data_IF_428230131033
#
_entry.id   IF_428230131033
#
_cell.length_a   1.000
_cell.length_b   1.000
_cell.length_c   1.000
_cell.angle_alpha   90.00
_cell.angle_beta   90.00
_cell.angle_gamma   90.00
#
_symmetry.space_group_name_H-M   'P 1'
#
loop_
_entity.id
_entity.type
_entity.pdbx_description
1 polymer ?
#
# COMPACT_ATOMS: atom_id res chain seq x y z
N UNK A 1 -21.39 -1.57 -18.71
CA UNK A 1 -22.97 -1.46 -17.47
C UNK A 1 -23.46 0.19 -17.72
N UNK A 2 -22.26 1.28 -17.00
CA UNK A 2 -22.18 1.91 -16.81
C UNK A 2 -21.12 2.95 -16.59
N UNK A 3 -20.48 4.02 -17.13
CA UNK A 3 -19.51 5.01 -16.72
C UNK A 3 -19.56 5.25 -15.74
N UNK A 4 -18.08 5.01 -15.17
CA UNK A 4 -18.12 6.07 -13.73
C UNK A 4 -16.91 7.00 -13.35
N UNK A 5 -16.32 8.39 -13.48
CA UNK A 5 -15.20 8.44 -13.06
C UNK A 5 -14.41 8.73 -14.67
N UNK A 6 -15.13 8.64 -15.16
CA UNK A 6 -14.67 8.67 -16.99
C UNK A 6 -14.18 7.11 -17.34
N UNK A 7 -14.83 6.13 -16.52
CA UNK A 7 -13.95 4.50 -17.02
C UNK A 7 -15.48 3.66 -16.93
N UNK A 8 -15.37 3.00 -17.94
CA UNK A 8 -16.13 2.03 -18.24
C UNK A 8 -16.40 1.06 -17.12
N UNK A 9 -17.64 0.58 -16.67
CA UNK A 9 -17.79 -0.22 -15.66
C UNK A 9 -17.98 -2.07 -16.78
N UNK A 10 -17.68 -2.94 -16.35
CA UNK A 10 -18.10 -4.60 -17.17
C UNK A 10 -18.48 -5.20 -16.21
N UNK A 11 -19.32 -5.85 -16.50
CA UNK A 11 -19.89 -7.18 -15.69
C UNK A 11 -18.88 -8.15 -15.24
N UNK A 12 -18.03 -7.88 -16.48
CA UNK A 12 -16.45 -9.35 -15.30
C UNK A 12 -15.88 -8.70 -15.03
N UNK A 13 -15.62 -7.45 -14.95
CA UNK A 13 -14.62 -7.00 -13.74
C UNK A 13 -15.59 -7.26 -12.22
N UNK A 14 -16.56 -7.00 -12.05
CA UNK A 14 -17.60 -7.02 -11.08
C UNK A 14 -17.63 -8.79 -10.74
N UNK A 15 -17.96 -9.31 -11.57
CA UNK A 15 -17.96 -10.93 -11.32
C UNK A 15 -16.70 -11.40 -10.39
N UNK A 16 -15.78 -11.18 -11.38
CA UNK A 16 -14.21 -11.72 -10.97
C UNK A 16 -14.05 -11.20 -9.50
N UNK A 17 -13.67 -9.61 -9.34
CA UNK A 17 -13.64 -8.81 -8.58
C UNK A 17 -14.32 -9.51 -7.11
N UNK A 18 -16.15 -9.94 -7.10
CA UNK A 18 -16.47 -10.17 -5.85
C UNK A 18 -16.34 -11.97 -5.93
N UNK A 19 -15.99 -12.42 -6.84
CA UNK A 19 -15.25 -14.18 -6.82
C UNK A 19 -13.66 -14.36 -5.81
N UNK A 20 -12.99 -13.44 -6.21
CA UNK A 20 -11.72 -13.63 -5.41
C UNK A 20 -11.87 -12.72 -4.40
N UNK A 21 -13.04 -11.66 -3.96
CA UNK A 21 -13.29 -11.27 -2.61
C UNK A 21 -13.99 -11.95 -1.56
N UNK A 22 -14.54 -12.69 -1.96
CA UNK A 22 -15.40 -14.46 -1.28
C UNK A 22 -14.54 -15.48 -1.00
N UNK A 23 -13.49 -15.73 -2.27
CA UNK A 23 -12.13 -16.76 -1.67
C UNK A 23 -11.23 -16.03 -0.52
N UNK A 24 -10.88 -14.49 -1.20
CA UNK A 24 -10.34 -14.07 0.53
C UNK A 24 -11.25 -14.58 1.63
N UNK A 25 -12.20 -13.49 1.69
CA UNK A 25 -13.01 -14.02 3.10
C UNK A 25 -13.10 -15.43 3.87
N UNK A 26 -13.61 -16.30 2.51
CA UNK A 26 -13.52 -18.07 2.94
C UNK A 26 -11.51 -18.03 3.37
N UNK A 27 -10.75 -17.65 3.16
CA UNK A 27 -9.54 -18.28 3.30
C UNK A 27 -9.07 -17.72 4.43
N UNK A 28 -9.49 -16.31 4.93
CA UNK A 28 -9.01 -15.43 6.32
C UNK A 28 -10.52 -16.34 7.22
N UNK A 29 -11.37 -16.77 7.08
CA UNK A 29 -12.20 -17.41 7.65
C UNK A 29 -12.00 -18.22 8.04
N UNK A 30 -11.53 -19.22 7.82
CA UNK A 30 -11.13 -20.64 7.82
C UNK A 30 -9.83 -20.39 8.89
N UNK A 31 -8.79 -19.28 9.37
CA UNK A 31 -7.78 -19.11 10.02
C UNK A 31 -6.68 -18.50 9.26
N UNK A 32 -5.71 -17.70 10.22
CA UNK A 32 -4.64 -17.15 10.16
C UNK A 32 -3.20 -17.92 9.11
N UNK A 33 -3.13 -19.33 9.94
CA UNK A 33 -2.45 -20.31 9.06
C UNK A 33 -2.43 -20.06 7.42
N UNK A 34 -3.65 -20.61 7.32
CA UNK A 34 -3.72 -20.50 5.98
C UNK A 34 -3.74 -19.66 5.02
N UNK A 35 -4.37 -18.33 5.64
CA UNK A 35 -4.57 -16.75 4.95
C UNK A 35 -2.57 -16.89 4.85
N UNK A 36 -1.78 -17.08 5.80
CA UNK A 36 -0.27 -17.19 5.86
C UNK A 36 0.58 -17.77 5.02
N UNK A 37 0.10 -18.97 4.82
CA UNK A 37 0.30 -20.20 3.44
C UNK A 37 0.26 -19.87 1.99
N UNK A 38 -1.12 -19.44 1.98
CA UNK A 38 -1.40 -18.77 0.92
C UNK A 38 -0.36 -17.32 0.62
N UNK A 39 -0.51 -16.48 1.33
CA UNK A 39 0.82 -15.02 1.05
C UNK A 39 2.40 -15.69 0.68
N UNK A 40 2.48 -16.78 1.83
CA UNK A 40 3.96 -17.16 1.29
C UNK A 40 4.37 -17.29 0.23
N UNK A 41 3.27 -18.47 -0.46
CA UNK A 41 3.47 -18.77 -1.92
C UNK A 41 3.71 -17.63 -3.04
N UNK A 42 2.40 -16.84 -2.41
CA UNK A 42 2.39 -15.83 -3.71
C UNK A 42 3.25 -14.69 -3.44
N UNK A 43 3.74 -14.10 -2.45
CA UNK A 43 5.16 -13.60 -2.04
C UNK A 43 6.15 -14.28 -2.65
N UNK A 44 6.64 -15.36 -3.04
CA UNK A 44 7.99 -16.06 -2.90
C UNK A 44 7.81 -16.08 -4.81
N UNK A 45 6.50 -16.39 -5.45
CA UNK A 45 6.38 -16.21 -6.71
C UNK A 45 6.75 -14.57 -6.96
N UNK A 46 6.15 -13.66 -6.33
CA UNK A 46 6.24 -12.17 -6.60
C UNK A 46 7.90 -12.03 -6.50
N UNK A 47 8.45 -11.99 -5.59
CA UNK A 47 10.15 -11.57 -4.96
C UNK A 47 10.85 -12.05 -6.35
N UNK A 48 10.21 -13.69 -7.11
CA UNK A 48 10.88 -14.29 -8.00
C UNK A 48 11.14 -13.97 -9.53
N UNK A 49 9.64 -13.22 -9.85
CA UNK A 49 9.72 -12.14 -10.56
C UNK A 49 9.96 -10.85 -10.81
N UNK A 50 10.37 -10.65 -10.02
CA UNK A 50 11.01 -9.23 -9.61
C UNK A 50 12.21 -9.53 -10.02
N UNK A 51 13.16 -10.42 -9.23
CA UNK A 51 14.29 -10.63 -9.43
C UNK A 51 14.37 -10.77 -11.04
N UNK A 52 13.97 -11.78 -11.85
CA UNK A 52 14.25 -12.14 -12.96
C UNK A 52 14.20 -10.99 -13.95
N UNK A 53 13.12 -9.86 -13.77
CA UNK A 53 12.70 -8.68 -14.24
C UNK A 53 13.88 -7.94 -14.05
N UNK A 54 14.51 -8.03 -13.02
CA UNK A 54 15.66 -6.72 -12.61
C UNK A 54 16.93 -7.27 -13.14
N UNK A 55 17.55 -8.68 -13.52
CA UNK A 55 18.19 -9.50 -14.08
C UNK A 55 18.38 -9.19 -15.97
N UNK A 56 17.00 -9.26 -16.21
CA UNK A 56 16.64 -8.65 -17.65
C UNK A 56 16.54 -7.63 -18.17
N UNK A 57 16.29 -6.63 -16.89
CA UNK A 57 16.95 -5.40 -17.18
C UNK A 57 18.16 -4.66 -17.30
N UNK A 58 19.04 -5.54 -16.23
CA UNK A 58 20.53 -5.44 -16.04
C UNK A 58 21.27 -6.04 -17.63
N UNK A 59 21.08 -6.80 -18.44
CA UNK A 59 21.21 -7.28 -19.23
C UNK A 59 21.06 -6.40 -20.27
N UNK A 60 20.35 -5.30 -20.73
CA UNK A 60 19.86 -5.01 -21.39
C UNK A 60 20.27 -3.24 -21.45
N UNK A 61 21.37 -3.23 -19.92
CA UNK A 61 21.57 -1.66 -19.37
C UNK A 61 22.36 -0.71 -20.62
N UNK A 62 21.23 0.29 -20.21
CA UNK A 62 22.04 1.46 -21.75
C UNK A 62 21.63 2.68 -20.54
N UNK A 63 23.10 3.05 -19.91
CA UNK A 63 22.79 4.41 -19.54
C UNK A 63 21.99 5.74 -20.05
N UNK A 64 21.97 5.92 -21.66
CA UNK A 64 21.13 6.65 -22.43
C UNK A 64 19.72 6.33 -22.10
N UNK A 65 19.23 5.47 -21.61
CA UNK A 65 17.60 5.43 -21.40
C UNK A 65 17.56 6.00 -20.23
N UNK A 66 18.48 6.27 -19.10
CA UNK A 66 18.36 7.28 -17.77
C UNK A 66 18.39 8.82 -18.38
N UNK A 67 18.76 8.84 -19.40
CA UNK A 67 19.10 10.39 -19.88
C UNK A 67 17.87 10.79 -20.66
N UNK A 68 17.10 12.30 -20.56
CA UNK A 68 17.58 13.22 -19.78
C UNK A 68 17.20 12.43 -18.22
N UNK A 69 17.66 13.02 -17.02
CA UNK A 69 17.18 12.76 -15.50
C UNK A 69 16.37 13.33 -15.36
N UNK A 70 15.50 14.21 -15.91
CA UNK A 70 14.72 14.90 -15.79
C UNK A 70 13.72 15.72 -16.87
N UNK A 71 12.81 16.08 -17.46
CA UNK A 71 12.14 16.39 -18.23
C UNK A 71 11.02 17.23 -18.01
N UNK A 72 10.64 18.54 -18.30
CA UNK A 72 9.76 19.50 -18.01
C UNK A 72 8.51 19.12 -18.80
N UNK A 73 7.58 18.61 -18.63
CA UNK A 73 6.56 18.24 -19.04
C UNK A 73 4.97 19.24 -18.91
N UNK A 74 5.36 20.18 -18.45
CA UNK A 74 4.32 20.99 -17.68
C UNK A 74 3.74 21.03 -16.62
N UNK A 75 3.70 20.10 -15.87
CA UNK A 75 2.97 19.72 -14.89
C UNK A 75 3.37 20.46 -13.24
N UNK A 76 2.92 20.65 -12.17
CA UNK A 76 2.93 21.18 -11.10
C UNK A 76 4.59 20.00 -10.63
N UNK A 77 3.95 18.91 -11.15
CA UNK A 77 4.74 17.58 -10.31
C UNK A 77 6.24 17.34 -11.05
N UNK A 78 6.50 17.63 -12.38
CA UNK A 78 7.19 17.64 -13.57
C UNK A 78 7.79 19.42 -13.79
N UNK A 79 7.43 19.86 -13.03
CA UNK A 79 8.37 21.06 -13.30
C UNK A 79 9.63 21.72 -12.77
N UNK A 80 10.37 20.98 -12.14
CA UNK A 80 11.79 20.72 -11.51
C UNK A 80 12.64 19.37 -11.26
N UNK A 81 13.25 19.26 -11.22
CA UNK A 81 14.22 17.71 -10.50
C UNK A 81 13.50 17.76 -8.97
N UNK A 82 13.28 18.30 -8.29
CA UNK A 82 13.19 18.54 -7.16
C UNK A 82 11.55 18.02 -6.80
N UNK A 83 10.69 18.68 -7.83
CA UNK A 83 9.60 18.88 -7.83
C UNK A 83 9.25 16.82 -8.54
N UNK A 84 9.81 16.50 -9.06
CA UNK A 84 9.24 15.24 -9.21
C UNK A 84 9.85 14.28 -8.58
N UNK A 85 10.58 14.44 -7.30
CA UNK A 85 11.01 14.10 -5.84
C UNK A 85 9.94 13.90 -4.98
N UNK A 86 9.45 15.48 -5.16
CA UNK A 86 8.47 15.55 -4.03
C UNK A 86 7.37 14.94 -4.56
N UNK A 87 7.03 15.40 -6.05
CA UNK A 87 5.75 14.36 -6.04
C UNK A 87 5.10 12.96 -6.02
N UNK A 88 6.16 12.23 -5.93
CA UNK A 88 5.87 11.08 -5.61
C UNK A 88 5.70 10.73 -3.90
N UNK A 89 5.44 11.65 -2.96
CA UNK A 89 5.20 11.98 -1.55
C UNK A 89 3.54 11.99 -1.76
N UNK A 90 2.92 11.85 -2.92
CA UNK A 90 1.32 11.98 -3.06
C UNK A 90 1.22 10.27 -3.17
N UNK A 91 1.71 9.82 -3.39
CA UNK A 91 1.50 8.36 -3.82
C UNK A 91 2.76 7.16 -2.60
N UNK A 92 4.07 7.35 -2.92
CA UNK A 92 4.95 6.11 -1.97
C UNK A 92 3.74 5.98 -0.67
N UNK A 93 3.28 6.70 0.16
CA UNK A 93 3.04 6.39 1.60
C UNK A 93 1.84 5.02 1.26
N UNK A 94 0.88 5.03 0.20
CA UNK A 94 0.39 3.96 -0.18
C UNK A 94 0.90 2.75 -0.83
N UNK A 95 1.89 2.91 -1.97
CA UNK A 95 3.19 1.73 -1.86
C UNK A 95 4.01 1.19 -1.08
N UNK A 96 4.30 1.94 0.02
CA UNK A 96 5.59 1.28 1.00
C UNK A 96 4.23 0.79 2.44
N UNK A 97 2.84 1.16 2.06
CA UNK A 97 1.88 0.62 3.48
C UNK A 97 2.05 -1.43 3.58
N UNK A 98 1.54 -1.62 4.49
CA UNK A 98 1.65 -3.21 4.82
C UNK A 98 2.51 -3.07 6.01
N UNK A 99 3.47 -2.51 6.74
CA UNK A 99 4.76 -2.84 7.54
C UNK A 99 3.90 -2.83 9.12
N UNK A 100 2.91 -2.26 9.01
CA UNK A 100 1.80 -2.06 9.96
C UNK A 100 1.29 -2.76 10.65
N UNK A 101 0.50 -4.37 9.39
CA UNK A 101 -0.03 -5.13 9.66
C UNK A 101 1.21 -6.49 10.70
N UNK A 102 2.30 -6.57 10.42
CA UNK A 102 3.30 -7.26 11.38
C UNK A 102 3.06 -6.56 13.04
N UNK A 103 2.43 -5.43 13.70
CA UNK A 103 2.43 -5.21 14.78
C UNK A 103 0.77 -5.35 15.25
N UNK A 104 0.43 -5.80 14.60
CA UNK A 104 -1.68 -5.68 14.51
C UNK A 104 -1.78 -7.55 14.51
N UNK A 105 -0.70 -8.04 13.84
CA UNK A 105 -0.24 -9.91 13.93
C UNK A 105 0.46 -10.31 15.05
N UNK A 106 0.73 -9.37 15.59
CA UNK A 106 1.54 -9.86 16.89
C UNK A 106 1.03 -11.07 17.87
N UNK A 107 -0.53 -10.77 18.70
CA UNK A 107 -1.17 -11.41 19.56
C UNK A 107 -1.19 -12.82 18.86
N UNK A 108 -1.50 -13.14 17.67
CA UNK A 108 -1.15 -14.76 16.79
C UNK A 108 -0.39 -15.23 16.32
N UNK A 109 0.87 -14.30 16.27
CA UNK A 109 2.34 -14.78 16.29
C UNK A 109 3.01 -15.61 17.16
N UNK A 110 2.91 -15.25 18.57
CA UNK A 110 2.77 -15.53 19.29
C UNK A 110 4.96 -15.17 19.97
N UNK A 111 5.02 -13.99 18.53
CA UNK A 111 6.38 -13.73 18.91
C UNK A 111 7.22 -12.30 19.73
N UNK A 112 8.61 -12.95 20.17
CA UNK A 112 9.28 -11.56 20.59
C UNK A 112 8.93 -10.46 20.33
N UNK A 113 8.79 -9.76 21.39
CA UNK A 113 8.46 -8.11 21.40
C UNK A 113 9.64 -7.27 20.34
N UNK A 114 10.73 -7.83 20.56
CA UNK A 114 12.06 -7.51 20.56
C UNK A 114 12.47 -7.53 19.19
N UNK A 115 11.64 -8.48 18.31
CA UNK A 115 12.45 -9.52 17.04
C UNK A 115 11.22 -8.71 16.31
N UNK A 116 9.59 -8.61 16.58
CA UNK A 116 8.93 -7.57 15.85
C UNK A 116 9.40 -5.94 15.21
N UNK A 117 9.97 -5.33 16.07
CA UNK A 117 10.39 -4.05 16.05
C UNK A 117 11.71 -4.11 14.65
N UNK A 118 12.77 -5.12 14.82
CA UNK A 118 13.41 -5.14 13.91
C UNK A 118 12.75 -5.57 13.26
N UNK A 119 11.95 -6.82 12.59
CA UNK A 119 11.19 -7.20 11.48
C UNK A 119 10.21 -5.88 10.58
N UNK A 120 9.77 -5.08 11.17
CA UNK A 120 9.11 -3.76 10.40
C UNK A 120 10.50 -2.85 10.25
N UNK A 121 11.64 -2.35 10.44
CA UNK A 121 12.54 -1.82 9.92
C UNK A 121 12.57 -2.58 8.95
N UNK A 122 13.14 -3.64 9.38
CA UNK A 122 13.83 -4.56 8.00
C UNK A 122 12.80 -4.83 6.59
N UNK A 123 11.43 -4.78 7.50
CA UNK A 123 10.44 -4.76 6.11
C UNK A 123 10.42 -3.45 5.25
N UNK A 124 10.39 -2.11 6.12
CA UNK A 124 10.29 -1.14 5.03
C UNK A 124 11.50 -1.11 4.11
N UNK A 125 12.94 -1.69 4.76
CA UNK A 125 14.02 -0.84 3.70
C UNK A 125 14.49 -1.66 3.06
N UNK A 126 13.58 -3.48 3.19
CA UNK A 126 13.36 -4.60 1.88
C UNK A 126 12.82 -3.58 0.88
N UNK A 127 11.36 -3.41 1.32
CA UNK A 127 10.46 -2.56 0.71
C UNK A 127 11.13 -1.57 -0.46
N UNK A 128 12.05 -0.95 0.01
CA UNK A 128 12.25 0.57 -0.46
C UNK A 128 13.32 0.21 -1.44
N UNK A 129 14.26 -1.11 -1.14
CA UNK A 129 15.66 -1.47 -1.69
C UNK A 129 14.75 -1.96 -3.04
N UNK A 130 13.78 -3.14 -2.99
CA UNK A 130 12.97 -3.80 -4.11
C UNK A 130 12.10 -2.78 -5.16
N UNK A 131 11.94 -1.86 -4.82
CA UNK A 131 11.15 -1.03 -5.64
C UNK A 131 12.43 0.31 -6.24
N UNK A 132 12.94 0.27 -5.75
CA UNK A 132 13.88 1.35 -6.08
C UNK A 132 14.76 0.85 -7.13
N UNK A 133 15.40 -0.92 -6.52
CA UNK A 133 16.06 -1.96 -8.14
C UNK A 133 15.38 -2.09 -9.08
N UNK A 134 14.09 -1.98 -8.83
CA UNK A 134 12.82 -2.69 -10.09
C UNK A 134 13.16 -1.39 -10.95
N UNK A 135 12.18 -0.33 -10.26
CA UNK A 135 12.53 0.70 -11.36
C UNK A 135 13.43 1.24 -11.68
N UNK A 136 14.83 1.38 -11.79
CA UNK A 136 16.17 1.54 -12.31
C UNK A 136 16.58 0.35 -12.96
N UNK A 137 15.92 -0.67 -12.82
CA UNK A 137 16.62 -1.65 -14.08
C UNK A 137 15.67 -1.92 -15.15
N UNK A 138 14.26 -1.48 -14.57
CA UNK A 138 13.57 -0.99 -15.96
C UNK A 138 13.94 0.14 -16.59
N UNK A 139 13.96 1.30 -16.01
CA UNK A 139 14.45 2.64 -16.66
C UNK A 139 15.84 2.62 -17.45
N UNK A 140 16.69 1.58 -17.00
CA UNK A 140 17.59 1.64 -17.70
C UNK A 140 17.78 0.88 -19.32
N UNK A 141 16.70 -0.49 -18.93
CA UNK A 141 16.49 -1.25 -20.37
C UNK A 141 15.72 -0.39 -21.35
N UNK A 142 15.13 0.46 -21.13
CA UNK A 142 14.12 1.23 -21.99
C UNK A 142 13.86 2.80 -21.48
N UNK A 143 13.56 3.85 -22.38
CA UNK A 143 13.52 4.96 -22.26
C UNK A 143 12.67 5.31 -21.45
N UNK A 144 12.69 6.26 -20.07
CA UNK A 144 11.84 6.40 -18.98
C UNK A 144 10.96 7.36 -19.77
N UNK A 145 10.92 8.20 -20.61
CA UNK A 145 9.85 8.75 -21.27
C UNK A 145 9.07 8.08 -22.04
N UNK A 146 9.24 7.07 -22.68
CA UNK A 146 8.69 6.40 -23.68
C UNK A 146 7.55 5.09 -22.65
N UNK A 147 8.39 4.86 -21.76
CA UNK A 147 7.98 3.95 -20.51
C UNK A 147 6.28 4.88 -19.92
N UNK A 148 7.09 6.24 -19.66
CA UNK A 148 5.93 7.35 -18.72
C UNK A 148 4.73 7.79 -19.57
N UNK A 149 4.89 8.25 -20.73
CA UNK A 149 3.85 8.99 -21.84
C UNK A 149 3.57 7.85 -22.88
N UNK A 150 4.14 6.57 -23.12
CA UNK A 150 3.72 6.47 -24.53
C UNK A 150 3.40 4.36 -24.58
N UNK A 151 3.38 4.05 -23.26
CA UNK A 151 3.13 3.20 -22.99
C UNK A 151 2.31 2.23 -22.07
N UNK A 152 1.00 1.89 -22.41
CA UNK A 152 -0.33 1.84 -22.03
C UNK A 152 0.15 0.57 -20.71
N UNK A 153 -0.78 0.47 -19.74
CA UNK A 153 -0.72 -0.33 -18.69
C UNK A 153 -1.13 -1.72 -19.33
N UNK A 154 -0.61 -3.30 -18.54
CA UNK A 154 0.44 -2.88 -17.83
C UNK A 154 1.73 -2.38 -18.21
N UNK A 155 2.42 -1.24 -17.96
CA UNK A 155 3.48 -0.50 -18.65
C UNK A 155 4.61 -1.60 -18.23
N UNK A 156 5.34 -2.01 -17.14
CA UNK A 156 5.99 -2.54 -17.01
C UNK A 156 6.03 -4.01 -17.72
N UNK A 157 4.67 -4.36 -17.97
CA UNK A 157 5.15 -6.16 -19.03
C UNK A 157 5.34 -5.62 -20.13
N UNK A 158 4.70 -4.73 -20.63
CA UNK A 158 4.72 -3.93 -22.36
C UNK A 158 5.96 -3.77 -22.70
N UNK A 159 6.85 -3.04 -21.70
CA UNK A 159 8.31 -2.75 -22.28
C UNK A 159 8.64 -3.92 -22.23
N UNK A 160 9.18 -4.76 -21.15
CA UNK A 160 10.32 -6.26 -21.57
C UNK A 160 9.46 -7.10 -22.52
N UNK A 161 8.40 -6.68 -23.05
CA UNK A 161 7.90 -7.26 -24.50
C UNK A 161 8.19 -6.90 -25.71
N UNK A 162 8.47 -5.37 -25.44
CA UNK A 162 9.34 -4.37 -26.54
C UNK A 162 10.85 -4.53 -26.32
N UNK A 163 11.14 -4.53 -25.15
CA UNK A 163 12.92 -4.89 -25.29
C UNK A 163 13.16 -6.59 -25.76
N UNK A 164 12.20 -7.46 -25.92
CA UNK A 164 12.41 -8.47 -26.96
C UNK A 164 11.34 -9.22 -27.79
N UNK A 165 11.48 -7.77 -28.33
CA UNK A 165 10.42 -7.65 -29.61
C UNK A 165 11.20 -9.28 -30.13
N UNK A 166 10.44 -9.92 -30.68
CA UNK A 166 11.26 -10.68 -32.07
C UNK A 166 11.70 -12.11 -31.66
N UNK A 167 11.64 -12.39 -30.11
CA UNK A 167 11.67 -13.44 -29.24
C UNK A 167 10.58 -14.65 -28.67
N UNK A 168 10.00 -15.59 -28.89
CA UNK A 168 9.55 -15.96 -27.74
C UNK A 168 9.77 -15.44 -26.24
N UNK A 169 10.89 -15.16 -26.21
CA UNK A 169 11.34 -14.04 -24.73
C UNK A 169 10.64 -13.12 -24.25
N UNK A 170 10.35 -12.25 -25.38
CA UNK A 170 9.02 -11.12 -25.14
C UNK A 170 7.81 -12.05 -24.12
N UNK A 171 7.03 -12.88 -25.27
CA UNK A 171 5.96 -12.87 -24.56
C UNK A 171 5.72 -13.83 -23.23
N UNK A 172 6.71 -14.59 -22.54
CA UNK A 172 7.08 -15.46 -21.54
C UNK A 172 7.13 -13.89 -20.42
N UNK A 173 8.20 -13.11 -20.88
CA UNK A 173 8.18 -11.84 -19.45
C UNK A 173 7.28 -11.26 -20.23
N UNK A 174 6.35 -10.77 -20.51
CA UNK A 174 5.19 -10.16 -20.43
C UNK A 174 4.01 -11.07 -19.64
N UNK A 175 4.05 -12.44 -19.65
CA UNK A 175 2.85 -13.30 -18.88
C UNK A 175 3.31 -13.08 -17.41
N UNK A 176 4.68 -13.59 -17.51
CA UNK A 176 5.49 -13.98 -16.09
C UNK A 176 5.22 -12.28 -15.09
N UNK A 177 5.53 -11.30 -15.95
CA UNK A 177 5.44 -10.12 -15.04
C UNK A 177 3.67 -9.55 -14.89
N UNK A 178 2.83 -10.06 -15.72
CA UNK A 178 1.54 -9.64 -15.37
C UNK A 178 1.13 -11.19 -14.36
N UNK A 179 1.31 -12.26 -14.11
CA UNK A 179 1.25 -12.92 -13.22
C UNK A 179 1.82 -12.92 -12.22
N UNK A 180 3.45 -12.29 -11.87
CA UNK A 180 3.66 -10.92 -10.61
C UNK A 180 3.19 -10.53 -10.43
N UNK A 181 2.82 -9.58 -11.49
CA UNK A 181 2.08 -8.19 -10.82
C UNK A 181 0.60 -8.76 -10.00
N UNK A 182 -0.24 -9.58 -10.73
CA UNK A 182 -1.22 -10.15 -10.24
C UNK A 182 -0.69 -11.17 -8.69
N UNK A 183 -0.19 -11.65 -8.51
CA UNK A 183 0.25 -12.09 -7.42
C UNK A 183 0.75 -11.54 -6.12
N UNK A 184 0.89 -10.04 -6.41
CA UNK A 184 1.47 -9.27 -5.27
C UNK A 184 0.14 -8.45 -5.05
N UNK A 185 -1.06 -8.29 -6.14
CA UNK A 185 -1.94 -7.39 -6.17
C UNK A 185 -2.89 -8.71 -4.90
N UNK A 186 -2.99 -9.84 -5.25
CA UNK A 186 -3.34 -10.99 -4.41
C UNK A 186 -2.65 -10.96 -3.26
N UNK A 187 -1.70 -10.82 -2.50
CA UNK A 187 -1.15 -10.71 -1.30
C UNK A 187 -1.60 -9.93 -0.47
N UNK A 188 -1.24 -8.29 -1.23
CA UNK A 188 -1.80 -7.06 -0.77
C UNK A 188 -3.87 -7.27 -0.09
N UNK A 189 -3.97 -7.68 -1.43
CA UNK A 189 -5.67 -7.98 -0.99
C UNK A 189 -5.34 -8.96 0.59
N UNK A 190 -5.06 -9.91 0.33
CA UNK A 190 -5.03 -10.74 1.64
C UNK A 190 -4.70 -10.15 3.46
N UNK A 191 -3.34 -9.47 2.77
CA UNK A 191 -2.82 -9.10 4.39
C UNK A 191 -3.81 -7.41 4.60
N UNK A 192 -4.45 -6.89 3.80
CA UNK A 192 -5.20 -5.95 4.66
C UNK A 192 -6.40 -6.92 4.91
N UNK A 193 -6.97 -7.49 4.62
CA UNK A 193 -8.18 -8.01 4.94
C UNK A 193 -7.94 -8.56 6.18
N UNK A 194 -6.82 -9.52 6.92
CA UNK A 194 -6.79 -9.69 8.06
C UNK A 194 -6.27 -8.37 8.52
N UNK A 195 -5.06 -7.35 8.27
CA UNK A 195 -4.65 -6.79 9.09
C UNK A 195 -5.69 -5.54 9.58
N UNK A 196 -6.71 -5.37 8.68
CA UNK A 196 -8.10 -4.53 8.88
C UNK A 196 -9.08 -4.60 9.43
N UNK A 197 -9.44 -6.08 9.54
CA UNK A 197 -10.09 -6.91 10.46
C UNK A 197 -9.91 -7.13 11.87
N UNK A 198 -8.37 -7.04 12.31
CA UNK A 198 -7.52 -7.21 13.88
C UNK A 198 -7.71 -5.70 13.84
N UNK A 199 -7.43 -4.60 13.32
CA UNK A 199 -7.71 -3.23 13.38
C UNK A 199 -9.09 -2.90 14.17
N UNK A 200 -9.96 -2.67 13.41
CA UNK A 200 -11.35 -3.05 13.72
C UNK A 200 -12.00 -3.23 15.02
N UNK A 201 -11.56 -4.55 15.01
CA UNK A 201 -11.68 -5.71 16.45
C UNK A 201 -10.78 -5.00 17.46
N UNK A 202 -9.57 -4.40 17.36
CA UNK A 202 -9.13 -3.34 18.59
C UNK A 202 -9.81 -2.31 18.52
N UNK A 203 -9.90 -1.62 17.33
CA UNK A 203 -10.62 -0.13 18.16
C UNK A 203 -12.19 -0.08 18.83
N UNK A 204 -12.31 -1.73 18.37
CA UNK A 204 -14.05 -1.84 19.20
C UNK A 204 -13.89 -2.08 20.33
N UNK A 205 -13.14 -2.74 20.66
CA UNK A 205 -12.42 -3.42 22.57
C UNK A 205 -12.19 -2.01 23.09
N UNK A 206 -11.60 -0.72 22.42
CA UNK A 206 -11.57 0.57 23.05
C UNK A 206 -13.11 1.10 23.05
N UNK A 207 -13.79 0.58 22.93
CA UNK A 207 -15.32 1.77 22.62
C UNK A 207 -15.41 2.69 21.39
N UNK A 208 -13.74 2.98 20.36
CA UNK A 208 -13.85 3.63 19.04
C UNK A 208 -14.40 3.26 18.05
N UNK A 209 -15.07 1.81 17.86
CA UNK A 209 -16.05 1.29 16.86
C UNK A 209 -16.94 0.71 17.69
N UNK A 210 -18.55 -0.10 17.12
CA UNK A 210 -19.25 -0.83 17.22
C UNK A 210 -18.65 -1.98 17.90
N UNK A 211 -19.13 -1.87 19.46
CA UNK A 211 -18.39 -3.49 20.22
C UNK A 211 -18.81 -4.54 19.54
N UNK A 212 -19.90 -5.19 18.67
CA UNK A 212 -19.88 -6.07 17.93
C UNK A 212 -19.03 -6.56 16.74
N UNK A 213 -18.15 -5.60 16.79
CA UNK A 213 -16.86 -5.64 15.55
C UNK A 213 -15.44 -6.51 16.47
N UNK A 214 -15.50 -6.32 18.08
CA UNK A 214 -14.62 -7.07 19.05
C UNK A 214 -14.55 -8.37 18.91
N UNK A 215 -15.73 -9.07 18.66
CA UNK A 215 -16.23 -10.32 18.87
C UNK A 215 -14.74 -11.44 18.03
N UNK A 216 -14.44 -12.78 18.83
CA UNK A 216 -13.76 -13.65 17.77
C UNK A 216 -14.80 -14.95 17.87
N UNK A 217 -14.47 -15.56 16.72
CA UNK A 217 -15.32 -16.57 16.62
C UNK A 217 -14.71 -17.66 17.49
N UNK A 218 -15.77 -18.49 18.06
CA UNK A 218 -15.15 -19.72 19.04
C UNK A 218 -14.51 -20.90 18.16
N UNK A 219 -14.56 -21.05 16.79
CA UNK A 219 -14.33 -22.16 15.93
C UNK A 219 -13.22 -21.96 15.14
N UNK A 220 -13.00 -20.37 14.61
CA UNK A 220 -11.98 -19.91 13.99
C UNK A 220 -11.19 -18.87 14.93
N UNK A 221 -10.86 -18.43 15.62
CA UNK A 221 -10.36 -17.80 16.24
C UNK A 221 -10.38 -16.12 15.78
N UNK A 222 -11.04 -15.69 14.19
CA UNK A 222 -11.05 -14.81 13.72
C UNK A 222 -12.59 -13.57 13.86
N UNK A 223 -12.11 -12.30 13.90
CA UNK A 223 -12.66 -11.52 14.05
C UNK A 223 -13.90 -11.53 13.08
N UNK A 224 -14.55 -12.53 12.66
CA UNK A 224 -15.84 -12.64 11.77
C UNK A 224 -16.83 -11.11 10.98
N UNK A 225 -17.50 -10.40 12.13
CA UNK A 225 -17.97 -9.02 11.79
C UNK A 225 -17.38 -8.55 11.30
N UNK A 226 -15.70 -8.00 11.34
CA UNK A 226 -14.67 -6.91 10.85
C UNK A 226 -14.61 -7.45 9.64
N UNK A 227 -14.27 -9.54 9.76
CA UNK A 227 -13.93 -10.32 8.02
C UNK A 227 -15.15 -9.56 6.99
N UNK A 228 -16.58 -9.57 7.38
CA UNK A 228 -17.76 -9.12 6.80
C UNK A 228 -17.48 -7.70 6.36
N UNK A 229 -17.17 -6.81 7.29
CA UNK A 229 -17.09 -5.39 6.60
C UNK A 229 -15.97 -5.85 5.62
N UNK A 230 -15.04 -6.22 5.56
CA UNK A 230 -14.00 -5.77 4.79
C UNK A 230 -14.14 -6.91 3.66
N UNK A 231 -15.40 -7.89 3.47
CA UNK A 231 -15.70 -8.42 2.32
C UNK A 231 -16.60 -7.16 2.02
N UNK A 232 -17.61 -6.23 2.42
CA UNK A 232 -18.52 -5.73 1.75
C UNK A 232 -18.16 -4.81 1.30
N UNK A 233 -17.07 -4.10 1.85
CA UNK A 233 -16.31 -2.90 0.80
C UNK A 233 -15.61 -3.45 -0.03
N UNK A 234 -14.93 -5.07 -0.66
CA UNK A 234 -14.21 -5.12 -1.39
C UNK A 234 -15.06 -5.75 -2.64
N UNK A 235 -16.78 -6.48 -1.94
CA UNK A 235 -17.46 -6.27 -2.89
C UNK A 235 -17.75 -4.92 -4.15
N UNK A 236 -17.67 -3.83 -2.78
CA UNK A 236 -18.05 -2.63 -4.02
C UNK A 236 -16.89 -2.05 -4.48
N UNK A 237 -16.06 -2.56 -4.19
CA UNK A 237 -14.47 -1.64 -4.82
C UNK A 237 -14.48 -1.75 -6.35
N UNK A 238 -15.17 -2.98 -7.26
CA UNK A 238 -15.64 -3.55 -8.28
C UNK A 238 -16.27 -2.57 -8.71
N UNK A 239 -17.44 -2.16 -8.73
CA UNK A 239 -18.81 -1.05 -8.76
C UNK A 239 -18.30 0.52 -8.97
N UNK A 240 -16.45 0.95 -8.19
CA UNK A 240 -16.39 2.11 -8.42
C UNK A 240 -15.72 2.34 -9.67
N UNK A 241 -15.24 1.42 -10.32
CA UNK A 241 -14.47 1.44 -11.69
C UNK A 241 -13.10 2.14 -11.89
N UNK A 242 -12.19 2.07 -12.40
CA UNK A 242 -10.49 2.11 -13.00
C UNK A 242 -10.29 3.56 -12.25
N UNK A 243 -11.65 4.74 -12.93
CA UNK A 243 -11.10 6.12 -12.59
C UNK A 243 -11.08 6.58 -11.21
N UNK A 244 -11.66 5.48 -10.41
CA UNK A 244 -11.10 6.23 -8.95
C UNK A 244 -10.27 5.14 -8.21
N UNK A 245 -9.26 4.89 -8.94
CA UNK A 245 -8.08 3.99 -8.37
C UNK A 245 -6.95 5.18 -8.01
N UNK A 246 -7.00 6.02 -8.38
CA UNK A 246 -6.15 7.33 -8.41
C UNK A 246 -6.01 8.06 -7.12
N UNK A 247 -7.39 8.42 -7.15
CA UNK A 247 -8.58 9.49 -6.04
C UNK A 247 -8.24 8.38 -4.88
N UNK A 248 -8.50 7.09 -4.88
CA UNK A 248 -7.98 6.55 -3.87
C UNK A 248 -7.40 5.69 -3.22
N UNK A 249 -6.32 5.95 -4.36
CA UNK A 249 -4.73 6.06 -3.62
C UNK A 249 -4.03 6.71 -3.40
N UNK A 250 -4.20 8.00 -3.69
CA UNK A 250 -3.58 9.31 -2.70
C UNK A 250 -4.64 9.69 -1.65
N UNK A 251 -5.75 9.47 -1.70
CA UNK A 251 -6.43 9.39 -0.39
C UNK A 251 -5.80 8.76 0.79
N UNK A 252 -5.78 7.48 0.52
CA UNK A 252 -5.31 6.54 1.23
C UNK A 252 -3.93 7.19 1.90
N UNK A 253 -2.83 7.53 0.95
CA UNK A 253 -1.45 7.91 1.32
C UNK A 253 -1.61 8.53 2.42
N UNK A 254 -2.36 9.50 2.01
CA UNK A 254 -2.58 11.00 3.27
C UNK A 254 -2.81 10.14 4.40
N UNK A 255 -4.52 9.52 4.71
CA UNK A 255 -4.45 8.76 5.68
C UNK A 255 -3.17 7.89 6.18
N UNK A 256 -2.40 7.36 5.56
CA UNK A 256 -1.42 6.72 6.60
C UNK A 256 -0.06 7.65 6.81
N UNK A 257 -0.22 8.88 6.69
CA UNK A 257 0.82 10.03 6.52
C UNK A 257 0.04 10.63 7.74
N UNK A 258 -1.11 10.44 8.00
CA UNK A 258 -1.85 10.77 9.07
C UNK A 258 -1.63 9.93 10.72
N UNK A 259 -1.67 8.88 10.26
CA UNK A 259 -1.82 7.34 11.00
C UNK A 259 0.27 7.80 11.52
N UNK A 260 0.81 7.50 10.52
CA UNK A 260 2.15 7.00 11.07
C UNK A 260 2.49 8.43 11.76
N UNK A 261 2.51 9.85 11.23
CA UNK A 261 2.24 11.20 11.89
C UNK A 261 2.16 10.70 13.46
N UNK A 262 0.87 10.21 13.95
CA UNK A 262 -0.06 9.95 15.37
C UNK A 262 0.97 9.25 15.83
N UNK A 263 1.41 7.82 15.08
CA UNK A 263 2.16 7.33 16.17
C UNK A 263 3.46 7.40 16.52
N UNK A 264 4.30 8.55 16.01
CA UNK A 264 5.31 9.63 16.27
C UNK A 264 5.26 10.13 17.41
N UNK A 265 4.44 10.88 17.69
CA UNK A 265 3.61 11.81 18.21
C UNK A 265 3.06 10.73 19.83
N UNK A 266 1.77 9.90 19.29
CA UNK A 266 2.00 8.82 20.75
C UNK A 266 3.63 8.06 21.34
N UNK A 267 4.50 7.96 20.26
CA UNK A 267 5.30 7.52 21.49
C UNK A 267 6.13 8.94 21.62
N UNK A 268 6.30 9.74 21.16
CA UNK A 268 7.10 11.04 22.10
C UNK A 268 6.40 11.89 23.56
N UNK A 269 4.83 11.30 23.13
CA UNK A 269 3.98 11.38 24.67
C UNK A 269 4.64 10.36 25.42
N UNK A 270 4.39 9.08 25.28
CA UNK A 270 4.96 8.09 26.07
C UNK A 270 6.13 7.73 26.95
N UNK A 271 7.06 8.17 26.02
CA UNK A 271 8.34 8.48 27.17
C UNK A 271 8.75 9.93 27.69
N UNK A 272 7.55 10.17 27.74
CA UNK A 272 7.39 11.65 29.09
C UNK A 272 6.42 11.06 29.99
N UNK A 273 4.91 10.55 29.52
CA UNK A 273 4.12 10.09 30.74
C UNK A 273 4.59 8.98 31.10
N UNK A 274 5.23 7.62 30.29
CA UNK A 274 5.55 6.22 31.03
C UNK A 274 7.01 5.86 30.40
N UNK A 275 7.81 6.73 31.39
CA UNK A 275 9.66 6.88 31.19
C UNK A 275 9.60 5.28 31.75
N UNK A 276 9.42 4.47 32.99
CA UNK A 276 9.46 3.31 33.21
C UNK A 276 9.00 2.13 32.31
N UNK A 277 8.10 2.39 31.41
CA UNK A 277 7.81 1.28 30.48
C UNK A 277 8.71 0.35 30.20
N UNK A 278 8.80 -1.17 30.28
CA UNK A 278 9.51 -1.68 29.62
C UNK A 278 9.64 -1.25 28.35
N UNK A 279 10.88 -1.14 27.24
CA UNK A 279 10.72 -1.37 25.88
C UNK A 279 11.85 -2.09 25.34
N UNK A 280 11.13 -3.22 24.82
CA UNK A 280 12.46 -4.89 24.50
C UNK A 280 13.29 -3.85 22.69
N UNK A 281 12.47 -3.21 22.16
CA UNK A 281 13.08 -2.76 21.29
C UNK A 281 13.45 -0.86 21.79
N UNK A 282 14.13 -0.85 20.74
CA UNK A 282 14.52 0.74 21.45
C UNK A 282 14.68 1.59 19.68
N UNK A 283 13.97 2.24 19.12
CA UNK A 283 14.16 2.91 18.35
C UNK A 283 15.86 4.20 18.04
N UNK A 284 16.78 3.19 16.82
CA UNK A 284 17.69 4.00 16.29
C UNK A 284 17.28 5.20 16.32
N UNK A 285 18.69 6.35 16.78
CA UNK A 285 18.16 7.55 17.33
C UNK A 285 17.08 8.16 18.04
N UNK A 286 16.64 7.17 19.09
CA UNK A 286 16.18 7.90 20.18
C UNK A 286 14.74 8.89 19.99
N UNK A 287 15.00 9.93 20.95
CA UNK A 287 13.62 11.03 20.65
C UNK A 287 13.97 11.71 19.65
N UNK A 288 14.84 12.54 19.20
CA UNK A 288 15.70 13.29 17.68
C UNK A 288 14.95 12.38 16.62
N UNK A 289 15.07 11.15 16.83
CA UNK A 289 14.09 10.28 15.06
C UNK A 289 12.81 10.62 15.25
N UNK A 290 12.80 10.72 16.73
CA UNK A 290 10.64 10.46 16.71
C UNK A 290 10.41 12.09 16.56
N UNK A 291 11.16 13.29 16.78
CA UNK A 291 10.84 14.57 16.24
C UNK A 291 10.70 14.44 15.02
N UNK A 292 11.84 13.80 14.14
CA UNK A 292 12.41 14.48 13.08
C UNK A 292 11.05 13.41 12.06
N UNK A 293 10.67 12.08 12.80
CA UNK A 293 9.82 11.50 11.77
C UNK A 293 8.26 12.62 12.02
N UNK A 294 8.25 12.59 13.03
CA UNK A 294 6.64 13.37 13.47
C UNK A 294 6.48 14.58 12.32
N UNK A 295 7.61 15.58 12.66
CA UNK A 295 7.54 16.81 11.56
C UNK A 295 7.77 16.92 10.10
N UNK A 296 8.14 15.80 9.74
CA UNK A 296 8.08 15.31 8.25
C UNK A 296 6.98 14.67 8.11
N UNK A 297 6.25 13.81 8.94
CA UNK A 297 4.92 13.69 8.23
C UNK A 297 4.01 14.84 8.46
N UNK A 298 3.87 15.84 9.11
CA UNK A 298 3.04 17.13 9.07
C UNK A 298 3.87 17.60 7.83
N UNK A 299 5.16 18.18 7.40
CA UNK A 299 5.44 18.52 6.25
C UNK A 299 5.13 18.35 5.21
N UNK A 300 5.23 16.56 5.05
CA UNK A 300 4.22 16.37 3.93
C UNK A 300 2.71 16.40 3.88
N UNK A 301 2.13 16.27 4.80
CA UNK A 301 0.54 16.51 4.47
C UNK A 301 0.37 17.44 4.40
N UNK A 302 1.11 18.87 4.92
CA UNK A 302 1.05 20.30 4.51
C UNK A 302 0.84 20.36 3.12
N UNK A 303 2.01 19.53 2.14
CA UNK A 303 2.34 19.33 1.02
C UNK A 303 0.94 18.67 0.35
N UNK A 304 0.65 18.00 0.71
CA UNK A 304 -0.66 16.88 0.41
C UNK A 304 -1.60 17.48 0.34
N UNK A 305 -2.07 18.75 1.12
CA UNK A 305 -3.43 19.36 0.38
C UNK A 305 -3.44 20.75 0.22
N UNK A 306 -2.08 21.59 0.21
CA UNK A 306 -2.04 22.76 -0.85
C UNK A 306 -2.17 22.65 -2.04
N UNK A 307 -3.32 23.35 -2.96
CA UNK A 307 -3.05 23.20 -4.61
C UNK A 307 -2.08 23.77 -4.54
N UNK A 308 -1.40 23.30 -5.59
CA UNK A 308 0.25 23.83 -6.34
C UNK A 308 1.53 23.83 -6.03
N UNK A 309 1.62 22.38 -5.06
CA UNK A 309 2.38 22.00 -4.34
C UNK A 309 2.81 20.64 -5.83
N UNK A 310 4.12 20.25 -5.50
CA UNK A 310 4.31 18.63 -6.39
C UNK A 310 3.67 17.53 -5.89
N UNK A 311 3.18 17.72 -3.95
CA UNK A 311 2.94 16.51 -3.73
C UNK A 311 1.42 16.50 -3.95
N UNK A 312 0.77 17.70 -3.86
CA UNK A 312 -1.02 17.54 -3.85
C UNK A 312 -1.94 16.62 -4.78
N UNK A 313 -2.59 15.67 -3.27
CA UNK A 313 -3.25 14.64 -4.04
C UNK A 313 -4.67 14.82 -4.71
N UNK A 314 -4.93 16.32 -5.43
CA UNK A 314 -6.23 16.56 -6.28
C UNK A 314 -6.88 16.69 -4.90
N UNK A 315 -8.55 17.57 -5.80
CA UNK A 315 -9.43 18.16 -5.09
C UNK A 315 -10.32 16.77 -4.90
N UNK A 316 -10.18 15.61 -5.52
CA UNK A 316 -10.92 14.45 -5.28
C UNK A 316 -10.77 14.04 -4.09
N UNK A 317 -9.33 13.48 -4.00
CA UNK A 317 -8.78 12.72 -3.07
C UNK A 317 -8.94 13.59 -1.66
N UNK A 318 -8.99 15.05 -1.69
CA UNK A 318 -9.08 15.79 0.03
C UNK A 318 -10.49 15.76 -0.36
N UNK A 319 -11.42 15.89 -1.04
CA UNK A 319 -13.03 15.41 -0.42
C UNK A 319 -13.21 14.35 0.17
N UNK A 320 -12.96 13.11 -0.87
CA UNK A 320 -12.79 11.52 -0.04
C UNK A 320 -11.88 11.83 1.71
N UNK A 321 -11.20 12.24 1.26
CA UNK A 321 -10.51 12.46 3.29
C UNK A 321 -11.33 13.61 4.01
N UNK A 322 -12.12 14.55 3.97
CA UNK A 322 -12.62 14.66 4.28
C UNK A 322 -13.91 14.54 4.92
N UNK A 323 -14.35 13.62 3.83
CA UNK A 323 -15.12 12.48 4.16
C UNK A 323 -15.32 11.68 5.09
N UNK A 324 -14.19 10.77 5.01
CA UNK A 324 -13.80 10.15 5.58
C UNK A 324 -13.36 9.97 7.28
N UNK A 325 -13.09 11.35 7.38
CA UNK A 325 -13.03 12.38 9.10
C UNK A 325 -14.03 12.38 9.40
N UNK A 326 -15.28 12.60 8.87
CA UNK A 326 -16.70 13.04 9.02
C UNK A 326 -17.36 11.46 9.22
N UNK A 327 -17.03 11.01 8.60
CA UNK A 327 -17.55 9.24 9.11
C UNK A 327 -16.93 8.92 10.69
N UNK A 328 -15.29 9.14 10.76
CA UNK A 328 -14.63 8.55 11.25
C UNK A 328 -15.20 9.35 12.97
N UNK A 329 -15.29 10.18 12.50
CA UNK A 329 -15.97 11.32 13.56
C UNK A 329 -17.55 10.87 14.21
N UNK A 330 -18.05 10.85 13.36
CA UNK A 330 -19.59 10.56 13.71
C UNK A 330 -19.47 8.65 14.39
N UNK A 331 -18.83 8.06 14.05
CA UNK A 331 -18.21 6.59 14.36
C UNK A 331 -17.83 6.60 15.93
N UNK A 332 -16.90 7.40 16.12
CA UNK A 332 -16.50 7.85 17.37
C UNK A 332 -17.46 8.48 18.50
N UNK A 333 -18.24 9.19 18.02
CA UNK A 333 -19.66 10.24 18.89
C UNK A 333 -20.60 8.99 19.19
N UNK A 334 -20.40 7.68 18.01
CA UNK A 334 -21.58 7.34 18.22
C UNK A 334 -21.41 6.05 19.19
N UNK A 335 -20.05 5.68 19.72
CA UNK A 335 -19.82 4.34 20.47
C UNK A 335 -18.74 5.30 21.44
N UNK A 336 -18.82 6.05 21.63
CA UNK A 336 -18.27 6.67 22.64
C UNK A 336 -18.70 6.55 24.05
N UNK A 337 -18.29 6.08 25.16
CA UNK A 337 -19.42 5.88 26.29
C UNK A 337 -20.32 7.26 26.91
#
# INVERSE_FOLDING_TARGET
LYVLAGSDIYLGHIVVGTIIALFFFYINYKGADLAAGLQKVLCIFLIGVGVLSMVCGLVKFDVNNLMPVYENIGTSAHNSMFGGMFAILATSPFFLCGFENIPQAVEDAGGSHKKVGFTVLLSIIMACLFYALLLFCIGAAWPWQDFYLNTAPPAAANVFAKIFAGSAMGNVMYILLCAGALCGLLTTWNSFFMGTANLMMALARTHMLPFALSKRSAKTGTPVNALIVCLVASIVGPFLGLGLIDPLTTFSAAAYVVSWGLAAFCLIKLRKTEPNLPRPYKIPGGLPMAWFAALSMVAILIMMFIPGTPAYIGGMAVKMFLAWCVVGVAMFLATAP
#
